data_IF_126539847047
#
_entry.id   IF_126539847047
#
_cell.length_a   1.000
_cell.length_b   1.000
_cell.length_c   1.000
_cell.angle_alpha   90.00
_cell.angle_beta   90.00
_cell.angle_gamma   90.00
#
_symmetry.space_group_name_H-M   'P 1'
#
loop_
_entity.id
_entity.type
_entity.pdbx_description
1 polymer ?
#
# COMPACT_ATOMS: atom_id res chain seq x y z
N UNK A 1 -15.61 -25.22 -13.64
CA UNK A 1 -14.17 -25.30 -13.20
C UNK A 1 -14.92 -25.74 -11.42
N UNK A 2 -14.99 -26.87 -10.47
CA UNK A 2 -15.23 -26.82 -9.33
C UNK A 2 -14.39 -26.74 -8.28
N UNK A 3 -14.71 -25.29 -7.38
CA UNK A 3 -13.67 -24.52 -6.41
C UNK A 3 -13.38 -25.88 -5.08
N UNK A 4 -12.56 -25.88 -5.03
CA UNK A 4 -12.24 -27.34 -3.97
C UNK A 4 -12.88 -26.37 -2.39
N UNK A 5 -13.38 -27.25 -1.44
CA UNK A 5 -13.44 -26.89 -0.19
C UNK A 5 -12.59 -25.58 0.19
N UNK A 6 -11.05 -25.92 -0.03
CA UNK A 6 -10.12 -25.16 0.59
C UNK A 6 -9.99 -23.68 0.06
N UNK A 7 -9.81 -23.76 -1.01
CA UNK A 7 -10.37 -22.98 -1.65
C UNK A 7 -11.55 -21.51 -1.27
N UNK A 8 -12.48 -22.55 -1.15
CA UNK A 8 -13.41 -21.60 -0.40
C UNK A 8 -13.71 -21.07 0.92
N UNK A 9 -12.23 -21.58 1.71
CA UNK A 9 -11.95 -21.16 2.91
C UNK A 9 -10.64 -20.09 2.98
N UNK A 10 -10.16 -20.23 2.27
CA UNK A 10 -9.00 -19.18 1.95
C UNK A 10 -9.83 -17.77 1.53
N UNK A 11 -10.75 -17.95 1.34
CA UNK A 11 -11.79 -16.14 0.55
C UNK A 11 -12.18 -15.37 2.16
N UNK A 12 -11.59 -14.47 2.08
CA UNK A 12 -12.04 -13.50 2.86
C UNK A 12 -13.63 -13.81 3.06
N UNK A 13 -14.58 -13.60 4.08
CA UNK A 13 -16.04 -13.40 4.25
C UNK A 13 -16.73 -12.45 3.67
N UNK A 14 -16.98 -12.29 2.28
CA UNK A 14 -17.76 -11.04 1.12
C UNK A 14 -18.67 -10.86 2.34
N UNK A 15 -19.83 -11.12 3.52
CA UNK A 15 -20.40 -10.14 4.09
C UNK A 15 -19.59 -9.22 5.07
N UNK A 16 -18.64 -9.68 5.55
CA UNK A 16 -17.58 -8.67 5.77
C UNK A 16 -16.34 -7.44 5.08
N UNK A 17 -16.30 -7.94 4.13
CA UNK A 17 -15.87 -7.23 3.03
C UNK A 17 -16.84 -6.31 2.80
N UNK A 18 -18.08 -6.70 2.25
CA UNK A 18 -18.72 -5.54 2.05
C UNK A 18 -19.32 -4.44 2.93
N UNK A 19 -19.62 -5.10 3.97
CA UNK A 19 -19.65 -4.15 5.44
C UNK A 19 -18.66 -3.22 5.65
N UNK A 20 -16.85 -3.23 5.52
CA UNK A 20 -16.11 -2.61 5.63
C UNK A 20 -15.90 -1.57 4.20
N UNK A 21 -15.89 -2.30 3.16
CA UNK A 21 -15.82 -1.68 2.02
C UNK A 21 -17.00 -0.55 1.52
N UNK A 22 -17.62 -0.71 1.67
CA UNK A 22 -18.92 0.07 1.64
C UNK A 22 -18.97 0.74 0.28
N UNK A 23 -18.07 1.42 -0.38
CA UNK A 23 -18.01 2.61 -1.11
C UNK A 23 -17.19 1.92 -2.60
N UNK A 24 -16.60 0.30 -1.88
CA UNK A 24 -16.09 -0.38 -3.55
C UNK A 24 -15.99 -1.87 -2.80
N UNK A 25 -17.07 -2.47 -3.11
CA UNK A 25 -16.94 -3.89 -2.68
C UNK A 25 -16.92 -5.22 -3.67
N UNK A 26 -16.59 -4.46 -4.83
CA UNK A 26 -15.79 -5.05 -5.79
C UNK A 26 -14.04 -5.51 -6.16
N UNK A 27 -13.73 -4.44 -5.31
CA UNK A 27 -12.40 -4.64 -4.62
C UNK A 27 -11.46 -5.92 -4.25
N UNK A 28 -10.56 -6.58 -5.22
CA UNK A 28 -10.24 -7.75 -4.55
C UNK A 28 -8.97 -7.62 -3.30
N UNK A 29 -9.33 -7.27 -1.81
CA UNK A 29 -8.64 -7.16 -1.10
C UNK A 29 -7.76 -8.05 -0.49
N UNK A 30 -8.24 -9.23 -1.23
CA UNK A 30 -7.08 -10.67 -0.89
C UNK A 30 -5.86 -10.53 -1.31
N UNK A 31 -5.58 -10.07 -2.78
CA UNK A 31 -4.78 -9.55 -3.78
C UNK A 31 -4.00 -8.92 -3.05
N UNK A 32 -4.44 -7.60 -2.72
CA UNK A 32 -3.78 -7.18 -1.65
C UNK A 32 -2.75 -7.58 -0.48
N UNK A 33 -3.15 -8.33 0.10
CA UNK A 33 -3.28 -8.52 1.44
C UNK A 33 -1.87 -9.89 1.19
N UNK A 34 -2.14 -10.45 0.25
CA UNK A 34 -1.25 -11.42 -0.61
C UNK A 34 0.38 -10.69 -0.72
N UNK A 35 0.02 -9.85 -1.84
CA UNK A 35 0.94 -8.96 -2.53
C UNK A 35 1.83 -7.86 -1.29
N UNK A 36 1.41 -7.58 -0.25
CA UNK A 36 1.60 -6.99 0.88
C UNK A 36 2.40 -8.07 1.38
N UNK A 37 1.88 -8.76 1.97
CA UNK A 37 2.51 -10.09 3.20
C UNK A 37 4.27 -10.71 1.81
N UNK A 38 3.97 -10.91 0.38
CA UNK A 38 5.16 -11.10 -0.73
C UNK A 38 5.98 -9.96 -0.73
N UNK A 39 5.74 -8.76 -0.63
CA UNK A 39 6.99 -7.85 -0.72
C UNK A 39 7.63 -7.72 0.83
N UNK A 40 6.63 -7.99 1.53
CA UNK A 40 7.54 -7.90 3.57
C UNK A 40 8.28 -8.75 3.87
N UNK A 41 7.77 -10.01 3.11
CA UNK A 41 8.73 -11.11 3.25
C UNK A 41 9.69 -11.50 2.54
N UNK A 42 10.10 -10.76 1.13
CA UNK A 42 11.06 -10.48 0.33
C UNK A 42 12.55 -9.67 1.03
N UNK A 43 12.16 -8.68 2.02
CA UNK A 43 12.91 -7.95 3.00
C UNK A 43 13.25 -9.05 3.95
N UNK A 44 12.94 -9.91 4.30
CA UNK A 44 13.44 -10.94 5.81
C UNK A 44 13.75 -11.68 5.23
N UNK A 45 15.17 -11.47 6.25
CA UNK A 45 16.45 -12.70 6.04
C UNK A 45 16.16 -14.06 6.79
N UNK A 46 14.88 -14.24 7.27
CA UNK A 46 14.35 -15.35 8.20
C UNK A 46 13.07 -15.72 7.64
N UNK A 47 12.70 -17.06 8.00
CA UNK A 47 11.32 -17.95 8.30
C UNK A 47 10.04 -16.76 8.49
N UNK A 48 10.31 -15.68 8.96
CA UNK A 48 9.27 -15.24 9.96
C UNK A 48 8.90 -13.68 9.73
N UNK A 49 7.55 -13.15 9.45
CA UNK A 49 7.69 -12.08 8.85
C UNK A 49 6.41 -11.36 10.28
N UNK A 50 7.55 -10.41 11.09
CA UNK A 50 7.35 -9.47 11.82
C UNK A 50 6.80 -7.94 11.74
N UNK A 51 5.67 -7.34 12.25
CA UNK A 51 5.42 -5.98 12.00
C UNK A 51 6.89 -4.95 10.75
N UNK A 52 7.61 -4.93 11.84
CA UNK A 52 8.74 -4.27 11.41
C UNK A 52 9.13 -4.28 9.69
N UNK A 53 8.52 -5.34 9.11
CA UNK A 53 9.10 -6.00 7.72
C UNK A 53 7.78 -5.04 6.88
N UNK A 54 6.80 -5.12 7.34
CA UNK A 54 5.81 -4.36 6.89
C UNK A 54 5.70 -3.14 6.90
N UNK A 55 5.90 -2.19 8.20
CA UNK A 55 5.95 -0.87 8.56
C UNK A 55 7.57 -0.35 7.58
N UNK A 56 8.17 -0.85 7.39
CA UNK A 56 9.76 -0.77 6.32
C UNK A 56 8.67 -0.58 5.05
N UNK A 57 8.27 -1.56 4.67
CA UNK A 57 7.45 -1.72 3.33
C UNK A 57 6.73 -0.57 2.91
N UNK A 58 5.51 -0.25 3.40
CA UNK A 58 5.12 0.99 3.58
C UNK A 58 5.06 2.11 4.16
N UNK A 59 6.37 2.17 4.31
CA UNK A 59 7.31 3.24 4.66
C UNK A 59 7.86 4.01 3.19
N UNK A 60 8.66 2.89 2.52
CA UNK A 60 9.48 3.11 1.39
C UNK A 60 8.66 3.07 0.16
N UNK A 61 7.39 2.39 -0.15
CA UNK A 61 6.91 2.19 -1.16
C UNK A 61 5.69 3.33 -1.67
N UNK A 62 5.62 4.27 -2.29
CA UNK A 62 4.96 5.26 -2.13
C UNK A 62 3.14 4.90 -2.78
N UNK A 63 3.23 3.67 -3.69
CA UNK A 63 2.05 3.12 -3.80
C UNK A 63 1.03 2.79 -2.74
N UNK A 64 1.78 2.68 -1.22
CA UNK A 64 1.41 2.85 -0.42
C UNK A 64 1.03 3.62 1.22
N UNK A 65 1.63 5.14 0.33
CA UNK A 65 1.07 5.90 1.12
C UNK A 65 0.45 6.39 2.13
N UNK A 66 -1.24 5.80 2.04
CA UNK A 66 -2.90 5.47 2.65
C UNK A 66 -2.35 4.93 3.98
N UNK A 67 -1.34 4.03 3.44
CA UNK A 67 -0.96 3.18 5.28
C UNK A 67 0.08 4.04 5.46
N UNK A 68 0.64 4.78 5.55
CA UNK A 68 1.99 5.35 6.64
C UNK A 68 0.73 5.79 7.65
N UNK A 69 -0.34 6.54 7.66
CA UNK A 69 -0.62 6.70 8.97
C UNK A 69 -0.84 5.79 10.10
N UNK A 70 -1.58 4.61 9.54
CA UNK A 70 -2.12 3.85 9.87
C UNK A 70 -1.05 2.79 10.53
N UNK A 71 0.05 2.22 9.63
CA UNK A 71 1.09 1.17 9.85
C UNK A 71 2.59 2.50 10.15
N UNK A 72 2.77 2.75 11.50
CA UNK A 72 4.04 3.93 11.51
C UNK A 72 5.43 3.26 11.91
N UNK A 73 6.22 3.44 11.81
CA UNK A 73 7.62 2.82 12.07
C UNK A 73 7.52 2.65 13.35
N UNK A 74 7.92 2.09 14.17
CA UNK A 74 7.79 1.86 15.78
C UNK A 74 9.39 2.41 16.03
N UNK A 75 9.86 3.46 16.66
CA UNK A 75 11.02 3.59 17.44
C UNK A 75 10.91 3.36 18.80
N UNK A 76 12.19 2.68 18.75
CA UNK A 76 12.68 3.21 20.68
C UNK A 76 12.72 4.25 21.12
N UNK A 77 12.67 5.10 22.02
CA UNK A 77 13.06 5.55 23.47
C UNK A 77 14.24 6.36 23.13
N UNK A 78 14.99 5.15 23.10
CA UNK A 78 16.57 5.63 22.46
C UNK A 78 16.49 6.45 21.25
N UNK A 79 15.93 5.49 20.17
CA UNK A 79 16.05 6.42 18.71
C UNK A 79 15.28 7.53 18.91
N UNK A 80 14.11 7.60 19.53
CA UNK A 80 13.53 9.11 19.22
C UNK A 80 14.56 10.29 20.13
N UNK A 81 15.19 9.68 20.99
CA UNK A 81 15.97 11.09 22.00
C UNK A 81 17.42 11.27 20.90
N UNK A 82 17.33 10.44 20.20
CA UNK A 82 18.37 10.73 19.17
C UNK A 82 18.67 11.22 17.89
N UNK A 83 17.17 11.20 17.54
CA UNK A 83 16.41 12.08 16.27
C UNK A 83 15.59 13.01 16.86
N UNK A 84 15.85 13.82 17.98
CA UNK A 84 15.65 15.01 18.76
C UNK A 84 16.52 15.80 18.68
N UNK A 85 17.59 15.06 19.44
CA UNK A 85 19.09 15.23 19.18
C UNK A 85 19.52 15.96 18.10
N UNK A 86 19.20 15.05 16.67
CA UNK A 86 19.76 15.37 15.87
C UNK A 86 18.96 16.43 14.85
N UNK A 87 17.42 16.36 15.24
CA UNK A 87 16.82 17.84 14.66
C UNK A 87 17.42 18.94 15.40
N UNK A 88 17.70 19.22 16.73
CA UNK A 88 18.26 20.07 17.14
C UNK A 88 19.71 20.49 17.05
N UNK A 89 20.43 19.94 16.61
CA UNK A 89 21.87 19.97 16.12
C UNK A 89 21.43 20.88 14.79
N UNK A 90 20.87 20.24 13.99
CA UNK A 90 20.56 20.26 12.28
C UNK A 90 19.76 21.70 12.01
N UNK A 91 19.75 22.35 13.46
CA UNK A 91 18.79 23.84 13.70
C UNK A 91 17.69 24.11 12.26
N UNK A 92 16.48 23.68 12.43
CA UNK A 92 15.09 23.88 12.05
C UNK A 92 14.99 24.35 10.44
N UNK A 93 15.57 23.13 9.29
CA UNK A 93 16.04 23.88 8.46
C UNK A 93 14.53 22.78 7.82
N UNK A 94 13.49 23.25 7.70
CA UNK A 94 11.84 22.90 7.17
C UNK A 94 12.21 22.26 6.01
N UNK A 95 13.30 21.23 5.77
CA UNK A 95 13.35 20.50 4.25
C UNK A 95 12.03 19.83 4.07
N UNK A 96 10.70 20.28 3.91
CA UNK A 96 10.16 19.87 2.98
C UNK A 96 9.64 19.18 1.77
N UNK A 97 10.86 18.90 1.27
CA UNK A 97 10.89 18.32 0.12
C UNK A 97 9.53 17.37 -0.25
N UNK A 98 8.64 18.24 0.10
CA UNK A 98 7.50 17.90 -1.30
C UNK A 98 7.92 18.66 -2.69
N UNK A 99 8.17 17.80 -3.94
CA UNK A 99 8.70 18.49 -5.30
C UNK A 99 7.36 17.89 -5.53
N UNK A 100 6.72 18.91 -5.39
CA UNK A 100 5.18 19.36 -6.22
C UNK A 100 5.52 19.74 -7.97
N UNK A 101 6.08 18.74 -8.64
CA UNK A 101 6.20 19.14 -10.13
C UNK A 101 4.71 19.44 -10.83
N UNK A 102 3.95 19.75 -10.69
CA UNK A 102 2.41 20.25 -11.49
C UNK A 102 2.57 20.51 -12.91
N UNK A 103 2.92 19.42 -13.48
CA UNK A 103 2.73 19.47 -15.09
C UNK A 103 1.13 19.64 -15.20
N UNK A 104 0.62 20.95 -15.33
CA UNK A 104 -1.05 20.97 -16.26
C UNK A 104 -0.62 21.00 -17.76
N UNK A 105 -1.32 19.81 -18.34
CA UNK A 105 -1.27 19.92 -19.83
C UNK A 105 -2.55 18.93 -20.40
N UNK A 106 -3.73 19.25 -20.61
CA UNK A 106 -4.83 19.38 -21.72
C UNK A 106 -5.13 17.61 -22.30
N UNK A 107 -6.55 17.76 -21.63
CA UNK A 107 -7.75 16.64 -22.49
C UNK A 107 -7.61 16.07 -24.16
N UNK A 108 -8.48 15.04 -24.05
CA UNK A 108 -8.96 14.54 -25.37
C UNK A 108 -8.09 13.62 -25.95
N UNK A 109 -8.65 12.17 -26.98
CA UNK A 109 -9.59 12.45 -27.59
C UNK A 109 -10.40 10.84 -27.32
N UNK A 110 -11.11 10.36 -27.30
CA UNK A 110 -12.28 9.46 -27.36
C UNK A 110 -11.73 8.42 -28.65
N UNK A 111 -11.48 6.94 -28.31
CA UNK A 111 -11.20 6.08 -29.50
C UNK A 111 -11.95 4.86 -29.45
N UNK A 112 -13.31 5.12 -30.06
CA UNK A 112 -14.49 4.20 -30.48
C UNK A 112 -14.13 2.78 -31.11
N UNK A 113 -13.64 2.08 -31.05
CA UNK A 113 -13.18 0.93 -32.26
C UNK A 113 -14.49 0.10 -32.00
N UNK A 114 -15.69 0.09 -32.52
CA UNK A 114 -16.82 -1.12 -33.00
C UNK A 114 -15.12 -1.53 -34.66
N UNK A 115 -15.44 -2.83 -34.37
CA UNK A 115 -14.79 -3.96 -34.84
C UNK A 115 -15.81 -4.44 -35.91
N UNK A 116 -15.79 -3.95 -37.26
CA UNK A 116 -16.63 -4.79 -38.35
C UNK A 116 -18.10 -5.83 -38.27
N UNK A 117 -18.61 -5.54 -39.08
CA UNK A 117 -19.68 -6.28 -40.00
C UNK A 117 -18.98 -7.53 -40.77
N UNK A 118 -19.70 -8.74 -40.71
CA UNK A 118 -19.17 -9.57 -41.04
C UNK A 118 -20.70 -10.33 -41.87
N UNK A 119 -20.68 -10.00 -43.05
CA UNK A 119 -22.09 -10.84 -44.07
C UNK A 119 -22.17 -12.01 -44.29
#
# INVERSE_FOLDING_TARGET
MSITKAEKDLHLPLSRVKTIMKSSPEVDAELFVIDLAKRAYKNTKGNMLEYKHIAEVVQEDDTLDFLREIMPRKITVRQYKELMARKAARGDRSDDESSEESSEGESSEESSSGVEIIE
#
